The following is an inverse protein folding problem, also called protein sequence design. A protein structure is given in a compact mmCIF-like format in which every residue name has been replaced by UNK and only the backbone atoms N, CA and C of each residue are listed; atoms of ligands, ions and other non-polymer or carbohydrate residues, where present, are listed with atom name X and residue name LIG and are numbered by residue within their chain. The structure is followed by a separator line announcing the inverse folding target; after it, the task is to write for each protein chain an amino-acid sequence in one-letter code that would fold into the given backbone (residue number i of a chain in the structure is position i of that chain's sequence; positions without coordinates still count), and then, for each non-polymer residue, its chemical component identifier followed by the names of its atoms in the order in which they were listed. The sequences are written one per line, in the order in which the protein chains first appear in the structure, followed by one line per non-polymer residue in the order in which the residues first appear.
data_IF_074214921535
#
_entry.id   IF_074214921535
#
_cell.length_a   1.000
_cell.length_b   1.000
_cell.length_c   1.000
_cell.angle_alpha   90.00
_cell.angle_beta   90.00
_cell.angle_gamma   90.00
#
_symmetry.space_group_name_H-M   'P 1'
#
loop_
_entity.id
_entity.type
_entity.pdbx_description
1 polymer ?
#
# COMPACT_ATOMS: atom_id res chain seq x y z
N UNK A 1 -8.34 8.58 55.44
CA UNK A 1 -7.78 9.29 54.17
C UNK A 1 -7.22 8.00 53.56
N UNK A 2 -8.42 7.75 52.11
CA UNK A 2 -7.99 6.43 51.62
C UNK A 2 -7.42 6.59 49.99
N UNK A 3 -6.26 5.99 49.33
CA UNK A 3 -5.62 6.31 48.39
C UNK A 3 -6.59 6.12 47.04
N UNK A 4 -7.12 7.22 46.06
CA UNK A 4 -7.69 7.50 45.00
C UNK A 4 -6.79 6.94 43.71
N UNK A 5 -7.27 5.52 44.00
CA UNK A 5 -6.69 4.53 42.97
C UNK A 5 -7.25 5.17 41.34
N UNK A 6 -6.13 5.80 40.47
CA UNK A 6 -6.29 6.43 39.40
C UNK A 6 -6.01 5.28 38.14
N UNK A 7 -7.13 4.77 37.70
CA UNK A 7 -7.29 3.98 36.90
C UNK A 7 -7.27 4.25 35.23
N UNK A 8 -6.04 4.24 35.00
CA UNK A 8 -5.45 4.65 33.74
C UNK A 8 -6.13 3.42 32.81
N UNK A 9 -7.38 4.40 32.04
CA UNK A 9 -7.88 3.44 31.11
C UNK A 9 -6.84 3.32 29.92
N UNK A 10 -5.78 2.87 29.85
CA UNK A 10 -5.14 2.50 28.38
C UNK A 10 -6.68 2.65 26.91
N UNK A 11 -7.02 3.89 26.35
CA UNK A 11 -7.31 4.22 25.34
C UNK A 11 -6.63 3.22 24.49
N UNK A 12 -7.43 1.52 23.46
CA UNK A 12 -6.72 0.71 22.31
C UNK A 12 -6.46 1.91 21.26
N UNK A 13 -5.30 1.51 20.78
CA UNK A 13 -5.25 2.76 19.81
C UNK A 13 -5.92 2.06 18.37
N UNK A 14 -6.15 3.34 17.73
CA UNK A 14 -7.37 3.19 16.56
C UNK A 14 -6.65 2.13 15.68
N UNK A 15 -7.61 0.98 15.25
CA UNK A 15 -7.09 0.26 14.12
C UNK A 15 -7.02 0.92 12.21
N UNK A 16 -5.67 1.52 12.21
CA UNK A 16 -5.33 2.05 10.64
C UNK A 16 -6.06 1.06 9.37
N UNK A 17 -6.57 2.07 8.34
CA UNK A 17 -6.77 0.63 7.06
C UNK A 17 -5.67 1.15 6.30
N UNK A 18 -5.14 0.22 6.38
CA UNK A 18 -4.28 0.01 4.50
C UNK A 18 -5.34 -0.05 3.70
N UNK A 19 -4.85 0.69 2.81
CA UNK A 19 -5.51 0.29 1.11
C UNK A 19 -3.71 -0.33 0.37
N UNK A 20 -4.18 -1.61 -0.02
CA UNK A 20 -3.14 -2.12 -0.58
C UNK A 20 -3.53 -2.58 -1.97
N UNK A 21 -2.73 -1.88 -2.66
CA UNK A 21 -2.47 -1.51 -3.78
C UNK A 21 -1.56 -2.70 -4.88
N UNK A 22 -2.37 -4.13 -5.34
CA UNK A 22 -1.15 -5.19 -6.45
C UNK A 22 -1.27 -4.37 -7.92
N UNK A 23 0.42 -3.89 -8.21
CA UNK A 23 0.41 -3.25 -9.39
C UNK A 23 0.63 -4.35 -10.66
N UNK A 24 0.07 -5.55 -10.41
CA UNK A 24 0.04 -6.79 -11.11
C UNK A 24 -1.45 -7.46 -11.64
N UNK A 25 -2.07 -8.04 -12.53
CA UNK A 25 -3.05 -8.16 -13.10
C UNK A 25 -3.05 -9.71 -12.88
N UNK A 26 -2.00 -10.38 -12.91
CA UNK A 26 -2.00 -11.89 -13.36
C UNK A 26 -2.28 -12.40 -11.72
N UNK A 27 -2.99 -13.10 -12.15
CA UNK A 27 -3.99 -13.91 -10.79
C UNK A 27 -2.79 -14.35 -9.88
N UNK A 28 -1.75 -15.18 -10.69
CA UNK A 28 -1.05 -16.13 -9.17
C UNK A 28 -0.14 -15.01 -9.52
N UNK A 29 0.24 -13.83 -8.98
CA UNK A 29 1.27 -12.84 -9.14
C UNK A 29 1.53 -12.87 -7.74
N UNK A 30 2.90 -12.97 -7.51
CA UNK A 30 3.71 -12.69 -6.14
C UNK A 30 3.02 -11.68 -5.48
N UNK A 31 2.84 -10.34 -5.84
CA UNK A 31 2.84 -9.08 -5.28
C UNK A 31 1.19 -9.07 -4.30
N UNK A 32 0.41 -9.87 -5.51
CA UNK A 32 -0.87 -10.39 -4.43
C UNK A 32 -0.95 -11.38 -3.28
N UNK A 33 0.41 -12.42 -3.59
CA UNK A 33 0.47 -13.13 -2.47
C UNK A 33 1.38 -12.40 -1.42
N UNK A 34 2.11 -11.18 -1.51
CA UNK A 34 2.47 -10.36 -0.53
C UNK A 34 1.32 -9.67 -0.35
N UNK A 35 0.60 -9.19 -0.76
CA UNK A 35 -0.30 -8.68 -0.01
C UNK A 35 -1.53 -9.81 1.28
N UNK A 36 -1.74 -11.04 0.30
CA UNK A 36 -2.48 -11.83 1.44
C UNK A 36 -1.78 -12.08 2.53
N UNK A 37 -0.16 -12.44 2.49
CA UNK A 37 0.50 -12.62 3.72
C UNK A 37 0.54 -11.23 4.67
N UNK A 38 0.59 -10.13 4.28
CA UNK A 38 0.48 -8.90 4.96
C UNK A 38 -1.11 -9.20 5.47
N UNK A 39 -2.34 -9.69 5.26
CA UNK A 39 -3.54 -9.41 5.54
C UNK A 39 -3.40 -10.88 6.65
N UNK A 40 -2.76 -11.62 6.77
CA UNK A 40 -2.34 -12.44 7.54
C UNK A 40 -1.46 -12.34 8.76
N UNK A 41 -0.49 -11.59 8.60
CA UNK A 41 0.47 -11.17 9.61
C UNK A 41 -0.24 -9.65 10.33
N UNK A 42 -1.32 -9.06 10.02
CA UNK A 42 -1.94 -8.21 10.44
C UNK A 42 -3.01 -9.01 10.96
N UNK A 43 -3.45 -10.00 11.32
CA UNK A 43 -4.36 -10.64 11.88
C UNK A 43 -3.71 -11.58 13.07
N UNK A 44 -2.38 -11.73 12.46
CA UNK A 44 -1.98 -12.51 13.56
C UNK A 44 -1.00 -11.83 14.54
N UNK A 45 -0.83 -10.86 14.59
CA UNK A 45 0.09 -10.12 15.11
C UNK A 45 0.65 -8.75 15.00
N UNK A 46 0.02 -8.15 14.30
CA UNK A 46 -0.04 -6.44 14.17
C UNK A 46 -1.37 -6.00 14.50
N UNK A 47 -2.15 -6.09 15.42
CA UNK A 47 -3.49 -5.83 15.70
C UNK A 47 -3.86 -4.39 15.66
N UNK A 48 -3.35 -3.17 15.20
CA UNK A 48 -3.21 -2.00 14.80
C UNK A 48 -3.66 -1.89 13.53
N UNK A 49 -3.50 -2.54 12.71
CA UNK A 49 -3.36 -2.39 11.06
C UNK A 49 -4.70 -3.69 10.64
N UNK A 50 -5.26 -2.99 9.69
CA UNK A 50 -5.81 -3.99 8.71
C UNK A 50 -5.87 -3.59 7.37
N UNK A 51 -5.82 -4.81 6.61
CA UNK A 51 -5.24 -4.82 4.88
C UNK A 51 -6.57 -4.86 4.57
N UNK A 52 -6.79 -3.74 3.22
CA UNK A 52 -7.92 -3.61 2.65
C UNK A 52 -7.57 -3.44 1.03
N UNK A 53 -7.45 -5.27 0.63
CA UNK A 53 -6.81 -5.19 -0.93
C UNK A 53 -8.35 -4.36 -1.80
N UNK A 54 -6.97 -3.73 -2.69
CA UNK A 54 -8.41 -2.67 -3.91
C UNK A 54 -7.99 -3.18 -4.84
N UNK A 55 -8.64 -3.74 -5.77
CA UNK A 55 -8.67 -4.34 -7.02
C UNK A 55 -8.67 -2.76 -8.32
N UNK A 56 -8.18 -2.67 -8.85
CA UNK A 56 -7.56 -1.99 -10.06
C UNK A 56 -7.75 -2.23 -11.63
N UNK A 57 -7.84 -3.98 -11.63
CA UNK A 57 -8.28 -4.53 -13.24
C UNK A 57 -9.00 -3.88 -14.06
N UNK A 58 -10.03 -3.17 -12.83
CA UNK A 58 -11.61 -2.87 -14.42
C UNK A 58 -11.28 -1.45 -14.25
N UNK A 59 -10.34 -0.58 -14.33
CA UNK A 59 -10.24 0.63 -14.38
C UNK A 59 -10.23 0.98 -15.82
N UNK A 60 -10.77 1.92 -16.39
CA UNK A 60 -10.83 2.32 -17.88
C UNK A 60 -9.25 3.31 -17.80
N UNK A 61 -8.34 3.08 -19.27
CA UNK A 61 -7.11 4.06 -19.06
C UNK A 61 -7.50 5.52 -19.07
N UNK A 62 -6.99 5.97 -17.69
CA UNK A 62 -7.12 7.66 -17.72
C UNK A 62 -7.06 8.70 -18.83
N UNK A 63 -8.46 9.16 -18.60
CA UNK A 63 -8.48 9.93 -19.83
C UNK A 63 -9.51 11.44 -18.88
N UNK A 64 -8.45 12.29 -19.47
CA UNK A 64 -9.66 13.71 -18.78
C UNK A 64 -10.91 13.98 -19.40
N UNK A 65 -10.99 13.51 -20.84
CA UNK A 65 -12.63 13.73 -21.25
C UNK A 65 -13.34 12.59 -20.61
N UNK A 66 -13.44 11.87 -19.99
CA UNK A 66 -13.91 11.13 -19.55
C UNK A 66 -14.81 11.73 -17.53
N UNK A 67 -14.08 12.85 -17.52
CA UNK A 67 -14.40 13.35 -16.35
C UNK A 67 -15.41 14.51 -16.40
N UNK A 68 -16.60 14.44 -15.66
CA UNK A 68 -17.93 15.26 -15.23
C UNK A 68 -17.63 16.33 -14.64
N UNK A 69 -18.53 17.17 -14.30
CA UNK A 69 -19.01 18.00 -13.70
C UNK A 69 -17.63 19.17 -13.31
N UNK A 70 -16.43 19.27 -14.38
CA UNK A 70 -15.74 20.23 -14.02
C UNK A 70 -14.21 19.51 -13.41
N UNK A 71 -14.27 17.86 -13.31
CA UNK A 71 -13.62 17.17 -12.70
C UNK A 71 -13.56 16.77 -11.71
N UNK A 72 -15.30 16.89 -11.07
CA UNK A 72 -15.59 16.11 -10.03
C UNK A 72 -16.56 14.90 -10.10
N UNK A 73 -16.92 14.82 -10.93
CA UNK A 73 -17.50 13.83 -11.50
C UNK A 73 -16.13 12.14 -12.27
N UNK A 74 -16.32 10.88 -12.12
CA UNK A 74 -15.55 10.00 -12.87
C UNK A 74 -16.28 8.81 -12.90
N UNK A 75 -15.98 8.40 -13.74
CA UNK A 75 -16.68 6.82 -14.17
C UNK A 75 -17.01 5.85 -12.67
N UNK A 76 -17.73 5.17 -12.42
CA UNK A 76 -17.88 4.53 -11.81
C UNK A 76 -16.98 3.90 -10.77
N UNK A 77 -16.18 3.27 -11.57
CA UNK A 77 -14.92 2.30 -11.40
C UNK A 77 -13.87 3.18 -10.53
N UNK A 78 -13.82 4.35 -11.19
CA UNK A 78 -12.70 5.11 -10.47
C UNK A 78 -12.84 6.12 -9.50
N UNK A 79 -14.88 6.63 -9.20
CA UNK A 79 -15.15 7.12 -8.11
C UNK A 79 -14.97 5.47 -7.37
N UNK A 80 -15.14 4.49 -7.11
CA UNK A 80 -15.48 3.48 -5.91
C UNK A 80 -13.63 3.43 -5.72
N UNK A 81 -12.84 3.52 -6.86
CA UNK A 81 -11.16 3.49 -6.68
C UNK A 81 -10.88 4.50 -5.53
N UNK A 82 -11.40 5.80 -5.62
CA UNK A 82 -11.19 7.22 -5.55
C UNK A 82 -11.68 6.92 -4.25
N UNK A 83 -13.09 6.22 -3.54
CA UNK A 83 -13.33 5.90 -2.28
C UNK A 83 -13.24 5.12 -1.46
N UNK A 84 -12.15 4.39 -1.51
CA UNK A 84 -11.20 3.43 -1.13
C UNK A 84 -9.86 4.22 -0.65
N UNK A 85 -9.45 4.94 -1.07
CA UNK A 85 -8.60 5.88 -1.34
C UNK A 85 -8.51 6.44 -0.26
N UNK A 86 -9.67 7.66 -0.51
CA UNK A 86 -9.96 8.37 0.46
C UNK A 86 -10.29 7.91 2.13
N UNK A 87 -10.74 6.61 1.96
CA UNK A 87 -11.12 6.01 3.45
C UNK A 87 -9.85 5.44 3.92
N UNK A 88 -8.88 5.47 3.56
CA UNK A 88 -7.60 4.65 3.86
C UNK A 88 -6.54 5.71 4.88
N UNK A 89 -6.24 5.29 6.04
CA UNK A 89 -5.20 6.11 6.59
C UNK A 89 -3.74 5.96 6.03
N UNK A 90 -3.40 4.77 5.61
CA UNK A 90 -1.95 4.52 5.03
C UNK A 90 -2.09 3.80 3.58
N UNK A 91 -0.91 3.27 2.95
CA UNK A 91 -1.03 2.37 1.67
C UNK A 91 0.40 1.87 1.70
N UNK A 92 -0.28 0.46 0.90
CA UNK A 92 0.92 -0.99 0.86
C UNK A 92 0.94 -0.57 -0.81
N UNK A 93 1.57 -0.39 -1.83
CA UNK A 93 1.97 -1.00 -3.09
C UNK A 93 2.95 -2.22 -3.18
N UNK A 94 2.41 -2.74 -3.83
CA UNK A 94 3.02 -4.37 -3.99
C UNK A 94 3.11 -4.09 -5.73
N UNK A 95 4.64 -3.77 -5.78
CA UNK A 95 4.51 -2.92 -7.15
C UNK A 95 5.58 -4.25 -7.86
N UNK A 96 5.31 -4.70 -8.98
CA UNK A 96 6.21 -5.51 -9.85
C UNK A 96 7.06 -4.60 -10.89
N UNK A 97 7.94 -4.32 -11.40
CA UNK A 97 9.13 -4.14 -12.00
C UNK A 97 8.80 -4.30 -13.71
N UNK A 98 8.44 -3.29 -14.40
CA UNK A 98 8.30 -3.56 -15.59
C UNK A 98 9.11 -2.82 -16.53
N UNK A 99 9.94 -3.10 -16.84
CA UNK A 99 10.98 -2.52 -17.63
C UNK A 99 11.55 -1.60 -17.39
N UNK A 100 12.13 -1.67 -15.88
CA UNK A 100 12.47 -0.57 -14.86
C UNK A 100 11.74 0.77 -14.42
N UNK A 101 10.33 0.24 -14.77
CA UNK A 101 9.28 1.37 -14.11
C UNK A 101 7.98 0.48 -13.48
N UNK A 102 7.64 1.40 -13.00
CA UNK A 102 6.04 1.13 -12.32
C UNK A 102 5.00 0.03 -13.58
N UNK A 103 4.12 -0.64 -13.01
CA UNK A 103 3.31 -1.21 -14.36
C UNK A 103 2.14 -0.08 -14.83
N UNK A 104 1.70 -0.16 -15.58
CA UNK A 104 0.92 0.47 -16.49
C UNK A 104 -0.45 0.26 -15.57
N UNK A 105 -0.94 -0.56 -15.12
CA UNK A 105 -2.26 -0.35 -13.96
C UNK A 105 -2.18 0.13 -13.30
N UNK A 106 -0.80 0.26 -12.34
CA UNK A 106 -0.87 1.07 -11.22
C UNK A 106 -0.60 2.25 -11.22
N UNK A 107 0.44 2.88 -12.48
CA UNK A 107 0.60 4.22 -12.83
C UNK A 107 -1.09 4.75 -13.50
N UNK A 108 -1.92 3.80 -13.83
CA UNK A 108 -3.41 4.40 -14.46
C UNK A 108 -4.18 4.66 -12.73
N UNK A 109 -3.80 3.76 -11.90
CA UNK A 109 -4.89 4.03 -10.66
C UNK A 109 -4.48 4.97 -9.55
N UNK A 110 -2.86 5.31 -9.85
CA UNK A 110 -2.39 6.62 -9.03
C UNK A 110 -2.93 7.74 -10.09
N UNK A 111 -2.79 7.96 -11.26
CA UNK A 111 -3.52 9.06 -12.11
C UNK A 111 -4.63 9.17 -11.91
N UNK A 112 -5.63 8.33 -12.06
CA UNK A 112 -7.25 8.17 -11.63
C UNK A 112 -7.72 8.84 -10.24
N UNK A 113 -6.50 8.56 -9.51
CA UNK A 113 -6.59 9.00 -8.07
C UNK A 113 -6.01 10.06 -7.76
N UNK A 114 -5.60 10.85 -8.25
CA UNK A 114 -4.78 12.06 -8.61
C UNK A 114 -5.83 13.28 -9.35
N UNK A 115 -6.25 12.74 -10.20
CA UNK A 115 -7.08 13.51 -10.94
C UNK A 115 -7.63 14.72 -10.37
N UNK A 116 -8.79 15.60 -11.02
CA UNK A 116 -9.76 16.48 -10.89
C UNK A 116 -9.29 17.03 -9.82
N UNK A 117 -10.22 17.74 -8.63
CA UNK A 117 -10.48 19.14 -7.76
C UNK A 117 -9.61 18.70 -6.72
N UNK A 118 -9.50 17.19 -6.27
CA UNK A 118 -9.01 16.64 -5.41
C UNK A 118 -7.88 15.09 -5.59
N UNK A 119 -6.57 15.79 -5.04
CA UNK A 119 -5.71 14.62 -4.78
C UNK A 119 -6.15 13.50 -4.03
N UNK A 120 -6.67 12.28 -3.96
CA UNK A 120 -7.24 11.41 -2.71
C UNK A 120 -5.59 10.78 -2.03
N UNK A 121 -4.60 11.12 -2.98
CA UNK A 121 -3.05 10.30 -2.11
C UNK A 121 -2.68 11.47 -1.04
N UNK A 122 -2.82 12.47 -1.19
CA UNK A 122 -2.02 13.57 -0.28
C UNK A 122 -1.93 13.29 1.18
N UNK A 123 -0.72 13.48 1.83
CA UNK A 123 -0.22 13.52 3.26
C UNK A 123 -0.51 12.47 3.84
N UNK A 124 -0.12 11.49 3.23
CA UNK A 124 -0.35 9.79 3.62
C UNK A 124 0.74 9.07 3.90
N UNK A 125 1.11 7.95 4.58
CA UNK A 125 2.09 7.37 4.85
C UNK A 125 2.00 5.93 3.83
N UNK A 126 2.80 5.85 3.10
CA UNK A 126 2.76 4.59 2.42
C UNK A 126 4.04 3.40 2.62
N UNK A 127 4.43 2.54 2.43
CA UNK A 127 4.95 1.13 2.14
C UNK A 127 4.78 0.40 0.55
N UNK A 128 6.71 0.42 0.11
CA UNK A 128 6.21 0.05 -1.05
C UNK A 128 7.30 -1.56 -0.65
N UNK A 129 6.70 -2.83 -1.04
CA UNK A 129 6.77 -3.82 -1.32
C UNK A 129 7.34 -4.77 -2.91
N UNK A 130 8.26 -5.05 -3.11
CA UNK A 130 8.41 -5.64 -4.71
C UNK A 130 9.24 -7.32 -4.91
N UNK A 131 8.63 -7.89 -5.98
CA UNK A 131 9.53 -9.17 -6.28
C UNK A 131 9.83 -9.02 -7.65
N UNK A 132 11.25 -9.73 -8.13
CA UNK A 132 11.15 -9.79 -9.53
C UNK A 132 12.54 -10.19 -9.91
N UNK A 133 13.53 -10.04 -10.62
CA UNK A 133 14.66 -10.40 -10.90
C UNK A 133 15.70 -9.91 -9.80
N UNK A 134 16.95 -9.76 -10.16
CA UNK A 134 18.22 -10.03 -9.81
C UNK A 134 17.89 -8.89 -8.90
N UNK A 135 17.44 -7.43 -9.46
CA UNK A 135 17.16 -6.49 -8.33
C UNK A 135 15.81 -6.29 -7.26
N UNK A 136 15.05 -7.58 -7.68
CA UNK A 136 13.56 -7.72 -7.08
C UNK A 136 12.86 -6.61 -6.86
N UNK A 137 12.62 -5.93 -8.10
CA UNK A 137 11.83 -4.54 -8.13
C UNK A 137 12.10 -3.57 -7.66
N UNK A 138 13.03 -3.18 -7.78
CA UNK A 138 14.03 -2.04 -6.96
C UNK A 138 14.28 -0.68 -7.72
N UNK A 139 14.08 -0.52 -9.07
CA UNK A 139 13.65 0.15 -9.93
C UNK A 139 12.75 0.70 -10.04
N UNK A 140 11.62 -0.04 -10.12
CA UNK A 140 10.43 0.17 -10.46
C UNK A 140 9.83 0.89 -8.89
N UNK A 141 10.27 0.13 -7.51
CA UNK A 141 10.21 0.71 -6.38
C UNK A 141 10.73 2.54 -6.34
N UNK A 142 11.88 2.57 -7.11
CA UNK A 142 12.27 3.95 -7.03
C UNK A 142 11.35 5.06 -7.91
N UNK A 143 10.91 4.47 -9.27
CA UNK A 143 9.81 5.22 -9.72
C UNK A 143 8.90 5.38 -9.52
N UNK A 144 8.56 4.44 -8.58
CA UNK A 144 7.29 5.09 -7.73
C UNK A 144 7.03 5.70 -6.46
N UNK A 145 8.20 6.09 -5.89
CA UNK A 145 8.72 7.02 -4.62
C UNK A 145 9.32 8.57 -5.72
N UNK A 146 9.39 8.31 -6.83
CA UNK A 146 9.26 9.93 -7.32
C UNK A 146 7.90 10.10 -7.98
N UNK A 147 7.32 9.42 -8.48
CA UNK A 147 5.55 9.45 -8.63
C UNK A 147 4.88 10.32 -7.14
N UNK A 148 5.70 9.61 -5.98
CA UNK A 148 4.81 9.58 -4.53
C UNK A 148 5.03 11.17 -4.47
N UNK A 149 6.09 11.78 -4.64
CA UNK A 149 6.75 13.27 -4.97
C UNK A 149 5.61 14.18 -4.74
N UNK A 150 4.86 14.17 -6.32
CA UNK A 150 3.91 14.74 -6.95
C UNK A 150 2.67 14.29 -6.00
N UNK A 151 2.59 12.76 -5.60
CA UNK A 151 1.25 12.61 -4.88
C UNK A 151 1.32 13.32 -3.51
N UNK A 152 2.16 13.86 -2.87
CA UNK A 152 2.49 14.53 -1.43
C UNK A 152 1.94 12.87 -0.54
N UNK A 153 2.68 11.88 -1.13
CA UNK A 153 3.35 10.30 -0.27
C UNK A 153 4.12 10.45 0.32
N UNK A 154 3.89 10.21 1.86
CA UNK A 154 5.32 10.04 2.63
C UNK A 154 5.54 8.40 2.77
N UNK A 155 6.67 7.73 1.91
CA UNK A 155 6.91 6.57 2.03
C UNK A 155 7.85 6.52 3.00
N UNK A 156 8.05 5.28 4.01
CA UNK A 156 8.68 4.81 4.79
C UNK A 156 10.19 4.54 4.44
N UNK A 157 11.19 5.40 4.48
CA UNK A 157 12.25 4.66 3.43
C UNK A 157 13.24 3.24 4.03
N UNK A 158 13.09 3.00 5.19
CA UNK A 158 13.50 1.32 6.03
C UNK A 158 12.31 0.82 6.89
N UNK A 159 12.42 -0.35 6.49
CA UNK A 159 13.21 -1.35 5.86
C UNK A 159 12.67 -1.36 4.14
N UNK A 160 13.43 -1.47 3.54
CA UNK A 160 13.28 -1.72 1.82
C UNK A 160 12.81 -3.54 1.98
N UNK A 161 12.05 -3.88 1.48
CA UNK A 161 11.79 -4.96 0.67
C UNK A 161 12.14 -5.25 -0.61
N UNK A 162 12.70 -5.88 -1.21
CA UNK A 162 12.35 -6.10 -2.70
C UNK A 162 13.39 -7.46 -2.83
N UNK A 163 12.66 -8.74 -3.33
CA UNK A 163 12.46 -9.71 -3.34
C UNK A 163 13.46 -10.22 -4.56
N UNK A 164 14.20 -11.35 -4.79
CA UNK A 164 14.83 -12.09 -5.63
C UNK A 164 14.17 -13.19 -6.05
N UNK A 165 13.23 -13.21 -6.84
CA UNK A 165 11.79 -13.94 -6.95
C UNK A 165 12.52 -15.40 -7.74
N UNK A 166 13.30 -15.40 -8.24
CA UNK A 166 13.64 -16.53 -9.19
C UNK A 166 15.20 -16.91 -8.20
N UNK A 167 15.50 -16.33 -7.06
CA UNK A 167 16.41 -16.96 -6.52
C UNK A 167 16.18 -18.09 -5.69
N UNK A 168 17.08 -19.51 -5.59
CA UNK A 168 16.95 -20.38 -4.58
C UNK A 168 17.35 -19.93 -2.87
N UNK A 169 16.60 -20.74 -2.07
CA UNK A 169 15.48 -21.63 -1.86
C UNK A 169 13.82 -20.92 -2.76
N UNK A 170 12.97 -20.95 -3.19
CA UNK A 170 12.04 -20.60 -3.55
C UNK A 170 11.18 -19.60 -2.66
N UNK A 171 11.23 -18.45 -3.12
CA UNK A 171 10.27 -17.70 -2.44
C UNK A 171 8.72 -17.64 -2.40
N UNK A 172 8.23 -18.68 -3.33
CA UNK A 172 6.57 -18.35 -3.54
C UNK A 172 6.38 -19.41 -3.94
N UNK A 173 5.28 -20.30 -3.68
CA UNK A 173 5.02 -21.15 -4.81
C UNK A 173 3.79 -20.85 -6.19
N UNK A 174 3.79 -22.04 -6.74
CA UNK A 174 3.04 -21.77 -7.97
C UNK A 174 1.96 -20.78 -7.83
N UNK A 175 1.06 -20.89 -7.36
CA UNK A 175 -0.22 -20.13 -6.83
C UNK A 175 0.18 -18.40 -6.42
N UNK A 176 1.93 -18.40 -6.13
CA UNK A 176 1.95 -16.76 -5.52
C UNK A 176 2.22 -16.74 -4.52
N UNK A 177 1.93 -17.87 -3.61
CA UNK A 177 1.69 -17.28 -2.01
C UNK A 177 3.16 -17.09 -1.53
N UNK A 178 3.61 -16.45 -0.80
CA UNK A 178 4.85 -16.18 0.16
C UNK A 178 5.13 -17.40 1.32
N UNK A 179 6.27 -18.37 0.75
CA UNK A 179 6.37 -19.38 1.37
C UNK A 179 7.43 -19.51 2.21
N UNK A 180 8.44 -18.72 1.85
CA UNK A 180 9.53 -18.40 2.59
C UNK A 180 9.32 -17.56 3.81
N UNK A 181 10.00 -18.30 4.73
CA UNK A 181 9.37 -17.42 6.33
C UNK A 181 10.53 -16.70 6.72
N UNK A 182 11.48 -16.32 6.17
CA UNK A 182 12.42 -14.86 6.18
C UNK A 182 11.75 -13.66 5.46
N UNK A 183 11.64 -13.98 4.68
CA UNK A 183 10.93 -13.10 4.03
C UNK A 183 9.57 -12.43 4.11
N UNK A 184 8.22 -13.38 4.78
CA UNK A 184 7.89 -12.95 5.96
C UNK A 184 7.97 -12.00 7.25
N UNK A 185 9.15 -12.34 7.52
CA UNK A 185 9.56 -11.72 8.75
C UNK A 185 10.05 -10.56 8.36
N UNK A 186 10.65 -10.47 7.23
CA UNK A 186 11.37 -9.26 6.63
C UNK A 186 9.82 -8.37 6.00
N UNK A 187 8.44 -8.49 5.45
CA UNK A 187 7.18 -8.09 5.80
C UNK A 187 6.57 -7.85 6.81
N UNK A 188 6.63 -8.74 8.04
CA UNK A 188 6.41 -8.14 9.11
C UNK A 188 7.04 -6.91 9.68
N UNK A 189 7.95 -6.51 9.42
CA UNK A 189 8.60 -5.40 9.82
C UNK A 189 8.73 -4.06 8.83
N UNK A 190 8.38 -4.16 7.69
CA UNK A 190 7.62 -3.19 6.82
C UNK A 190 6.37 -2.76 7.33
N UNK A 191 5.57 -3.39 7.34
CA UNK A 191 4.11 -3.18 8.42
C UNK A 191 4.14 -2.88 9.66
N UNK A 192 5.29 -2.85 10.25
CA UNK A 192 5.54 -1.94 12.01
C UNK A 192 6.01 -1.12 11.27
N UNK A 193 7.23 -0.81 10.64
CA UNK A 193 7.20 0.88 10.41
C UNK A 193 6.47 1.71 9.58
N UNK A 194 5.73 0.75 8.60
CA UNK A 194 4.50 2.00 8.19
C UNK A 194 3.03 2.08 9.45
N UNK A 195 2.89 1.01 10.36
CA UNK A 195 2.10 1.42 11.23
C UNK A 195 2.78 2.80 12.35
N UNK A 196 3.77 2.29 12.76
CA UNK A 196 4.38 3.46 13.56
C UNK A 196 4.40 5.18 12.65
N UNK A 197 4.92 4.73 11.34
CA UNK A 197 4.95 6.28 10.75
C UNK A 197 3.55 6.78 10.23
N UNK A 198 2.25 5.93 10.15
CA UNK A 198 1.12 6.81 9.69
C UNK A 198 0.14 7.11 10.77
N UNK A 199 0.81 6.35 11.76
CA UNK A 199 0.66 7.15 13.81
C UNK A 199 1.35 8.25 13.72
N UNK A 200 2.57 9.04 13.66
CA UNK A 200 3.23 9.68 13.56
C UNK A 200 2.49 10.96 12.78
N UNK A 201 2.75 10.73 11.73
CA UNK A 201 1.72 11.38 10.43
C UNK A 201 0.39 12.54 11.05
N UNK A 202 -0.34 10.76 11.62
CA UNK A 202 -1.83 11.55 12.02
C UNK A 202 -1.61 12.44 13.59
N UNK A 203 -0.58 12.19 14.33
CA UNK A 203 -0.72 13.12 15.41
C UNK A 203 -0.21 14.11 15.23
N UNK A 204 0.28 15.04 13.87
CA UNK A 204 1.05 15.90 13.48
C UNK A 204 -0.39 16.96 13.05
N UNK A 205 -1.77 15.94 12.94
CA UNK A 205 -2.55 16.93 11.90
C UNK A 205 -3.76 17.48 13.30
N UNK A 206 -3.64 16.81 14.65
CA UNK A 206 -4.67 17.35 15.43
C UNK A 206 -4.07 18.51 16.32
N UNK A 207 -2.87 18.80 16.44
CA UNK A 207 -2.34 19.83 16.91
C UNK A 207 -1.69 21.34 15.99
#
# INVERSE_FOLDING_TARGET
MEPVTASTTATAKPTLRVAAFCGSLRKDSWHRGLIRAAEELCEESIPGLRIDHVDISGLPMANPDLETDGGEGFPPAVEALRDRVRAADCFLFASPEYNYSVTASLKNALDWASGGRRNCWADRAAAIVSAGGDFGGGRGSFHLRQIGVFLDLHFINKPELHIRAFADPPKFDDEGNLIDGETRERLKKVLLSLHAFALRLQQHKED
#
